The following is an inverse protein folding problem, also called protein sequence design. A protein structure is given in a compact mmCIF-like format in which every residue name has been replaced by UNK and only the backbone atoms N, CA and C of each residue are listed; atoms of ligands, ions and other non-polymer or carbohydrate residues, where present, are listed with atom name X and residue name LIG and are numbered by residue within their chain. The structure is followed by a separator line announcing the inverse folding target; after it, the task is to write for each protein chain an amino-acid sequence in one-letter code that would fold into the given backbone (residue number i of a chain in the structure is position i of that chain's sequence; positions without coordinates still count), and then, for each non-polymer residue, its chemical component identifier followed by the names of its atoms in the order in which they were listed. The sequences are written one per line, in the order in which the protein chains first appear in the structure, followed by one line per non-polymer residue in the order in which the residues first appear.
data_IF_938389310856
#
_entry.id   IF_938389310856
#
_cell.length_a   1.000
_cell.length_b   1.000
_cell.length_c   1.000
_cell.angle_alpha   90.00
_cell.angle_beta   90.00
_cell.angle_gamma   90.00
#
_symmetry.space_group_name_H-M   'P 1'
#
loop_
_entity.id
_entity.type
_entity.pdbx_description
1 polymer ?
#
# COMPACT_ATOMS: atom_id res chain seq x y z
N UNK A 1 12.85 20.38 0.94
CA UNK A 1 11.49 21.24 1.91
C UNK A 1 10.42 19.16 2.37
N UNK A 2 10.54 19.64 3.44
CA UNK A 2 9.80 18.23 3.80
C UNK A 2 8.37 18.32 3.37
N UNK A 3 7.92 17.24 3.09
CA UNK A 3 6.24 17.68 2.42
C UNK A 3 5.93 17.25 3.58
N UNK A 4 4.77 18.49 4.20
CA UNK A 4 3.68 18.33 5.11
C UNK A 4 2.65 17.61 4.87
N UNK A 5 2.46 16.48 4.33
CA UNK A 5 1.44 16.11 3.63
C UNK A 5 1.09 14.82 4.37
N UNK A 6 0.17 15.39 5.50
CA UNK A 6 -0.21 14.16 6.43
C UNK A 6 -1.08 13.68 4.91
N UNK A 7 -0.70 11.86 5.00
CA UNK A 7 -1.22 11.10 4.13
C UNK A 7 -2.28 10.90 5.68
N UNK A 8 -4.02 10.90 4.45
CA UNK A 8 -5.17 11.33 5.50
C UNK A 8 -5.54 10.23 4.52
N UNK A 9 -6.34 8.67 5.19
CA UNK A 9 -6.36 7.85 4.26
C UNK A 9 -8.00 7.85 3.84
N UNK A 10 -8.55 8.13 2.58
CA UNK A 10 -10.09 7.87 2.84
C UNK A 10 -10.82 7.18 3.35
N UNK A 11 -11.93 7.60 3.55
CA UNK A 11 -13.13 6.40 4.41
C UNK A 11 -13.70 5.64 3.54
N UNK A 12 -13.83 4.39 4.09
CA UNK A 12 -13.85 3.27 3.45
C UNK A 12 -15.86 3.31 4.21
N UNK A 13 -16.56 3.39 3.28
CA UNK A 13 -17.67 3.41 3.60
C UNK A 13 -18.56 4.68 4.77
N UNK A 14 -19.12 3.94 5.60
CA UNK A 14 -18.96 4.56 6.74
C UNK A 14 -18.23 5.07 7.71
N UNK A 15 -16.90 4.17 7.28
CA UNK A 15 -15.71 4.45 8.67
C UNK A 15 -15.12 5.67 9.07
N UNK A 16 -14.67 5.90 9.85
CA UNK A 16 -14.06 6.96 10.54
C UNK A 16 -12.36 6.94 10.40
N UNK A 17 -11.83 7.63 10.38
CA UNK A 17 -10.48 7.72 10.23
C UNK A 17 -9.67 6.62 11.96
N UNK A 18 -10.75 6.76 12.58
CA UNK A 18 -10.03 5.69 14.17
C UNK A 18 -10.83 4.08 13.60
N UNK A 19 -11.29 4.23 12.55
CA UNK A 19 -11.86 2.80 12.59
C UNK A 19 -10.84 2.00 11.76
N UNK A 20 -10.22 3.24 10.69
CA UNK A 20 -9.00 2.39 10.00
C UNK A 20 -7.89 2.04 10.51
N UNK A 21 -7.89 2.59 11.62
CA UNK A 21 -6.20 2.59 12.75
C UNK A 21 -6.71 1.95 14.34
N UNK A 22 -6.03 1.30 15.04
CA UNK A 22 -6.76 0.61 16.08
C UNK A 22 -4.77 0.36 16.35
N UNK A 23 -4.72 0.68 17.52
CA UNK A 23 -2.99 0.17 18.35
C UNK A 23 -3.82 -0.06 19.59
N UNK A 24 -3.74 -1.16 19.59
CA UNK A 24 -4.16 -2.20 21.09
C UNK A 24 -2.56 -2.12 22.03
N UNK A 25 -3.20 -1.68 23.11
CA UNK A 25 -1.48 -1.14 24.28
C UNK A 25 -0.47 -0.93 23.38
N UNK A 26 -0.52 -0.19 23.13
CA UNK A 26 0.90 0.70 22.63
C UNK A 26 1.87 -0.11 21.70
N UNK A 27 1.23 -1.06 20.85
CA UNK A 27 1.89 -2.07 20.23
C UNK A 27 2.80 -0.96 18.82
N UNK A 28 3.81 -1.61 18.30
CA UNK A 28 4.28 -0.90 17.23
C UNK A 28 3.24 -0.92 16.15
N UNK A 29 2.59 -1.05 15.73
CA UNK A 29 1.65 -1.55 14.16
C UNK A 29 -0.12 -1.24 14.90
N UNK A 30 -0.61 -0.93 13.28
CA UNK A 30 -1.87 -0.62 13.66
C UNK A 30 -2.90 -1.96 13.07
N UNK A 31 -3.91 -1.84 13.42
CA UNK A 31 -4.66 -2.69 12.93
C UNK A 31 -6.17 -2.42 12.38
N UNK A 32 -7.16 -3.03 11.87
CA UNK A 32 -8.28 -2.03 11.33
C UNK A 32 -9.68 -2.87 12.61
N UNK A 33 -10.63 -1.91 12.66
CA UNK A 33 -11.51 -1.79 13.32
C UNK A 33 -13.09 -2.16 11.99
N UNK A 34 -13.37 -3.12 12.13
CA UNK A 34 -14.93 -3.04 11.54
C UNK A 34 -16.20 -2.87 12.45
N UNK A 35 -16.96 -1.64 12.45
CA UNK A 35 -18.37 -1.16 12.81
C UNK A 35 -19.22 -1.63 12.63
N UNK A 36 -19.90 -2.35 13.44
CA UNK A 36 -21.32 -2.66 13.07
C UNK A 36 -22.29 -2.43 13.95
N UNK A 37 -22.93 -1.39 13.97
CA UNK A 37 -23.74 -0.72 15.23
C UNK A 37 -22.84 -0.10 16.18
N UNK A 38 -23.38 -0.92 17.46
CA UNK A 38 -22.41 -0.19 18.71
C UNK A 38 -21.28 -1.72 18.72
N UNK A 39 -21.16 -2.46 17.91
CA UNK A 39 -19.92 -3.78 18.07
C UNK A 39 -18.93 -3.15 17.71
N UNK A 40 -17.85 -3.41 17.94
CA UNK A 40 -16.47 -2.99 17.15
C UNK A 40 -15.36 -4.39 17.12
N UNK A 41 -15.56 -4.58 15.76
CA UNK A 41 -14.30 -5.98 15.72
C UNK A 41 -13.10 -5.25 15.54
N UNK A 42 -11.97 -5.80 15.90
CA UNK A 42 -10.39 -5.50 15.65
C UNK A 42 -9.92 -6.89 14.86
N UNK A 43 -9.43 -7.04 13.85
CA UNK A 43 -9.17 -8.17 13.06
C UNK A 43 -7.67 -7.92 13.37
N UNK A 44 -7.28 -9.66 13.03
CA UNK A 44 -6.38 -9.66 13.26
C UNK A 44 -4.67 -9.58 11.68
N UNK A 45 -4.44 -8.60 11.41
CA UNK A 45 -3.37 -8.06 10.41
C UNK A 45 -3.70 -7.02 10.92
N UNK A 46 -2.00 -6.60 10.17
CA UNK A 46 -1.03 -5.21 10.05
C UNK A 46 -1.79 -4.34 9.24
N UNK A 47 -1.96 -3.42 9.67
CA UNK A 47 -2.54 -1.91 8.79
C UNK A 47 -1.41 -1.16 8.00
N UNK A 48 -0.75 -0.94 6.84
CA UNK A 48 0.46 0.18 6.75
C UNK A 48 -0.78 0.86 5.48
N UNK A 49 -0.34 1.98 5.55
CA UNK A 49 -1.14 2.93 4.75
C UNK A 49 -0.04 3.39 3.97
N UNK A 50 0.07 3.48 2.41
CA UNK A 50 1.01 3.61 1.65
C UNK A 50 0.72 5.30 0.84
N UNK A 51 1.69 6.04 0.31
CA UNK A 51 1.46 6.95 -0.92
C UNK A 51 2.55 6.98 -1.42
N UNK A 52 2.76 6.79 -2.61
CA UNK A 52 3.60 7.71 -3.86
C UNK A 52 3.43 9.11 -4.28
N UNK A 53 4.32 9.39 -4.32
CA UNK A 53 4.36 11.18 -4.82
C UNK A 53 5.64 11.26 -5.88
N UNK A 54 5.24 11.91 -7.27
CA UNK A 54 5.85 12.35 -7.86
C UNK A 54 6.34 13.64 -8.74
N UNK A 55 6.96 13.94 -8.28
CA UNK A 55 7.17 15.80 -9.04
C UNK A 55 7.93 15.56 -10.29
N UNK A 56 7.17 16.36 -11.23
CA UNK A 56 7.46 16.36 -12.59
C UNK A 56 7.17 15.21 -13.26
N UNK A 57 5.46 14.69 -12.76
CA UNK A 57 5.27 13.35 -13.32
C UNK A 57 5.32 13.35 -14.64
N UNK A 58 6.30 11.94 -15.68
CA UNK A 58 6.60 12.40 -16.89
C UNK A 58 7.47 12.86 -17.44
N UNK A 59 7.99 13.66 -16.84
CA UNK A 59 8.91 14.44 -17.47
C UNK A 59 10.64 13.77 -17.37
N UNK A 60 11.70 14.00 -18.21
CA UNK A 60 12.87 13.38 -17.86
C UNK A 60 13.59 13.82 -16.53
N UNK A 61 13.23 14.98 -15.91
CA UNK A 61 13.81 15.25 -14.44
C UNK A 61 12.86 14.87 -13.66
N UNK A 62 12.13 14.35 -13.74
CA UNK A 62 10.81 13.88 -12.59
C UNK A 62 11.95 12.97 -11.55
N UNK A 63 10.81 13.22 -10.03
CA UNK A 63 11.60 12.57 -8.84
C UNK A 63 10.44 12.14 -8.32
N UNK A 64 10.13 10.55 -7.48
CA UNK A 64 9.36 10.22 -7.04
C UNK A 64 9.97 9.60 -5.88
N UNK A 65 8.65 9.47 -4.78
CA UNK A 65 9.11 9.14 -3.46
C UNK A 65 7.89 8.09 -3.04
N UNK A 66 7.99 7.32 -2.06
CA UNK A 66 7.18 6.82 -1.63
C UNK A 66 7.35 7.09 -0.13
N UNK A 67 6.21 6.61 1.01
CA UNK A 67 5.47 6.75 2.16
C UNK A 67 5.09 6.22 3.23
N UNK A 68 5.39 5.56 3.97
CA UNK A 68 4.68 4.20 4.67
C UNK A 68 4.76 4.77 5.64
N UNK A 69 3.14 4.68 6.15
CA UNK A 69 2.64 5.02 7.94
C UNK A 69 2.07 3.61 8.42
N UNK A 70 1.82 3.61 9.44
CA UNK A 70 2.03 2.76 10.90
C UNK A 70 0.75 3.09 11.55
N UNK A 71 1.05 4.42 11.84
CA UNK A 71 0.32 4.97 12.54
C UNK A 71 0.80 6.32 13.67
N UNK A 72 0.01 6.67 13.98
CA UNK A 72 0.35 7.59 15.01
C UNK A 72 2.05 7.52 15.82
N UNK A 73 2.88 8.18 16.32
CA UNK A 73 3.73 8.32 16.44
C UNK A 73 4.58 7.33 16.78
N UNK A 74 4.59 6.19 15.47
CA UNK A 74 5.26 4.68 15.55
C UNK A 74 6.23 4.57 14.82
N UNK A 75 7.19 4.29 15.56
CA UNK A 75 9.13 4.72 14.73
C UNK A 75 9.48 3.57 13.36
N UNK A 76 8.24 2.87 12.89
CA UNK A 76 8.30 2.35 11.90
C UNK A 76 7.59 3.28 10.48
N UNK A 77 7.16 4.19 10.77
CA UNK A 77 6.85 5.47 9.78
C UNK A 77 7.69 6.25 9.10
N UNK A 78 7.66 6.06 7.55
CA UNK A 78 9.13 6.49 7.09
C UNK A 78 9.03 6.73 5.05
N UNK A 79 9.74 7.42 4.81
CA UNK A 79 9.55 7.89 3.66
C UNK A 79 10.55 7.84 3.24
N UNK A 80 11.05 7.15 1.68
CA UNK A 80 12.23 7.67 0.90
C UNK A 80 11.93 8.04 -0.64
N UNK A 81 13.47 8.41 -1.58
CA UNK A 81 12.87 8.41 -2.74
C UNK A 81 13.14 7.30 -3.48
N UNK A 82 13.06 7.38 -4.46
CA UNK A 82 13.02 6.23 -5.55
C UNK A 82 14.40 6.58 -6.36
N UNK A 83 14.72 5.78 -6.25
CA UNK A 83 15.98 5.84 -7.45
C UNK A 83 15.70 4.87 -8.79
N UNK A 84 15.06 4.58 -8.46
CA UNK A 84 14.79 4.10 -9.54
C UNK A 84 13.88 4.53 -10.89
N UNK A 85 14.50 4.44 -12.29
CA UNK A 85 13.35 5.09 -13.37
C UNK A 85 12.52 3.68 -14.03
N UNK A 86 11.41 4.75 -14.69
CA UNK A 86 10.96 5.58 -14.69
C UNK A 86 10.14 6.45 -13.71
N UNK A 87 10.33 7.53 -13.21
CA UNK A 87 9.60 8.59 -12.44
C UNK A 87 8.51 8.82 -13.00
N UNK A 88 7.32 8.05 -12.07
CA UNK A 88 6.20 8.62 -12.50
C UNK A 88 4.91 8.41 -11.50
N UNK A 89 3.91 8.85 -10.87
CA UNK A 89 2.98 8.91 -9.61
C UNK A 89 2.48 7.33 -9.78
N UNK A 90 2.16 6.63 -10.82
CA UNK A 90 1.63 5.37 -10.62
C UNK A 90 2.49 4.65 -10.06
N UNK A 91 3.81 4.97 -10.65
CA UNK A 91 4.69 3.34 -9.91
C UNK A 91 5.23 4.03 -8.63
N UNK A 92 5.06 5.38 -8.41
CA UNK A 92 5.37 5.83 -7.04
C UNK A 92 4.67 4.51 -5.94
N UNK A 93 2.98 5.05 -6.76
CA UNK A 93 1.81 4.52 -5.19
C UNK A 93 2.58 2.79 -5.43
N UNK A 94 2.63 2.42 -6.70
CA UNK A 94 2.87 0.81 -6.47
C UNK A 94 4.04 0.34 -5.84
N UNK A 95 5.07 0.93 -5.76
CA UNK A 95 6.40 0.75 -5.11
C UNK A 95 6.13 1.00 -3.33
N UNK A 96 5.53 2.48 -3.13
CA UNK A 96 5.23 2.69 -1.83
C UNK A 96 4.29 1.60 -0.87
N UNK A 97 3.88 0.86 -1.94
CA UNK A 97 2.78 -0.39 -1.31
C UNK A 97 3.73 -1.80 -1.03
N UNK A 98 4.95 -1.78 -2.43
CA UNK A 98 5.97 -3.37 -1.93
C UNK A 98 6.92 -2.86 -1.10
N UNK A 99 7.36 -1.79 -0.81
CA UNK A 99 7.98 -1.23 0.14
C UNK A 99 7.90 -1.64 1.41
N UNK A 100 6.33 -0.47 1.74
CA UNK A 100 5.65 -1.07 2.42
C UNK A 100 5.31 -2.61 3.48
N UNK A 101 5.03 -3.16 2.23
CA UNK A 101 5.35 -4.94 2.28
C UNK A 101 6.53 -5.33 2.86
N UNK A 102 7.70 -4.91 2.19
CA UNK A 102 9.08 -5.45 2.70
C UNK A 102 9.14 -5.42 3.91
N UNK A 103 9.04 -3.85 4.13
CA UNK A 103 9.03 -3.18 5.67
C UNK A 103 8.67 -3.88 6.79
N UNK A 104 7.23 -4.65 6.21
CA UNK A 104 6.41 -5.33 7.33
C UNK A 104 7.49 -6.53 7.71
N UNK A 105 7.73 -7.37 6.13
CA UNK A 105 8.74 -8.40 6.46
C UNK A 105 9.71 -8.69 7.03
N UNK A 106 10.63 -7.56 7.45
CA UNK A 106 12.15 -7.08 7.95
C UNK A 106 11.78 -6.53 9.38
N UNK A 107 10.65 -6.50 9.83
CA UNK A 107 9.85 -6.13 10.92
C UNK A 107 10.70 -7.38 11.99
N UNK A 108 11.55 -6.47 13.40
CA UNK A 108 12.36 -7.19 14.33
C UNK A 108 10.92 -8.10 15.45
N UNK A 109 9.90 -7.69 15.45
CA UNK A 109 8.77 -8.47 16.15
C UNK A 109 8.23 -9.30 15.46
N UNK A 110 8.08 -9.69 14.25
CA UNK A 110 7.68 -10.40 13.03
C UNK A 110 6.92 -11.57 13.77
N UNK A 111 7.91 -12.27 14.11
CA UNK A 111 7.61 -13.48 14.93
C UNK A 111 6.76 -13.51 15.87
N UNK A 112 6.27 -12.57 16.20
CA UNK A 112 5.46 -12.25 17.52
C UNK A 112 3.96 -11.73 16.88
N UNK A 113 4.02 -11.63 15.84
CA UNK A 113 2.64 -11.41 14.55
C UNK A 113 1.96 -12.31 15.06
N UNK A 114 0.64 -12.33 15.28
CA UNK A 114 0.06 -13.86 15.16
C UNK A 114 -1.01 -13.73 13.94
N UNK A 115 -0.32 -13.12 12.75
CA UNK A 115 -0.72 -12.86 11.89
C UNK A 115 0.43 -12.24 10.66
N UNK A 116 -0.13 -13.28 9.16
CA UNK A 116 0.66 -13.15 8.14
C UNK A 116 -0.19 -12.43 7.02
N UNK A 117 -0.76 -11.44 7.69
CA UNK A 117 -2.10 -10.43 6.67
C UNK A 117 -1.44 -9.44 6.95
N UNK A 118 -1.62 -8.77 5.86
CA UNK A 118 -1.28 -7.34 5.63
C UNK A 118 -2.08 -6.82 4.48
N UNK A 119 -2.48 -5.54 5.58
CA UNK A 119 -3.69 -5.10 5.16
C UNK A 119 -2.89 -3.16 4.38
N UNK A 120 -3.05 -3.86 3.32
CA UNK A 120 -2.10 -2.36 2.80
C UNK A 120 -3.72 -1.12 1.79
N UNK A 121 -3.55 -0.09 2.47
CA UNK A 121 -4.22 0.94 2.34
C UNK A 121 -3.81 1.83 1.49
N UNK A 122 -4.42 2.62 0.71
CA UNK A 122 -3.58 3.76 -0.42
C UNK A 122 -5.25 4.14 -0.97
N UNK A 123 -4.93 5.45 -1.60
CA UNK A 123 -5.67 6.03 -2.21
C UNK A 123 -5.35 6.22 -3.61
N UNK A 124 -4.58 5.51 -4.19
CA UNK A 124 -4.30 5.01 -5.93
C UNK A 124 -5.24 4.07 -6.21
N UNK A 125 -6.65 4.11 -6.97
CA UNK A 125 -7.24 3.11 -7.63
C UNK A 125 -6.61 2.98 -8.82
N UNK A 126 -5.18 3.14 -9.27
CA UNK A 126 -4.70 2.02 -10.28
C UNK A 126 -4.12 1.10 -9.58
N UNK A 127 -3.39 1.19 -8.33
CA UNK A 127 -3.03 0.15 -7.83
C UNK A 127 -4.01 -0.54 -6.82
N UNK A 128 -5.07 -0.01 -6.53
CA UNK A 128 -5.96 -1.10 -6.18
C UNK A 128 -6.76 -2.37 -7.00
N UNK A 129 -7.11 -1.54 -8.14
CA UNK A 129 -7.63 -2.37 -9.39
C UNK A 129 -6.74 -3.03 -10.33
N UNK A 130 -5.22 -2.32 -10.07
CA UNK A 130 -4.20 -3.46 -10.80
C UNK A 130 -4.29 -4.41 -9.81
N UNK A 131 -3.68 -4.65 -8.60
CA UNK A 131 -3.57 -5.53 -7.78
C UNK A 131 -4.81 -6.95 -7.39
N UNK A 132 -6.34 -6.45 -7.08
CA UNK A 132 -7.46 -6.85 -7.13
C UNK A 132 -7.94 -7.36 -8.49
N UNK A 133 -8.27 -6.47 -9.18
CA UNK A 133 -9.48 -7.06 -10.45
C UNK A 133 -8.36 -7.41 -11.40
N UNK A 134 -7.02 -6.98 -11.92
CA UNK A 134 -6.58 -7.05 -12.68
C UNK A 134 -5.22 -8.12 -13.15
N UNK A 135 -4.55 -7.57 -12.02
CA UNK A 135 -2.99 -8.86 -11.75
C UNK A 135 -3.11 -10.41 -12.70
N UNK A 136 -4.11 -10.94 -12.02
CA UNK A 136 -3.88 -12.47 -12.24
C UNK A 136 -4.59 -12.59 -13.94
N UNK A 137 -5.38 -11.84 -14.30
CA UNK A 137 -5.94 -11.26 -16.23
C UNK A 137 -4.73 -11.02 -16.73
N UNK A 138 -3.64 -10.06 -16.14
CA UNK A 138 -2.79 -9.43 -16.87
C UNK A 138 -1.56 -10.50 -16.73
N UNK A 139 -1.41 -11.32 -15.80
CA UNK A 139 -0.42 -12.39 -15.97
C UNK A 139 -0.62 -13.52 -16.89
N UNK A 140 -1.79 -13.76 -17.11
CA UNK A 140 -2.54 -14.73 -17.89
C UNK A 140 -2.46 -15.13 -19.31
N UNK A 141 -2.46 -13.39 -19.35
CA UNK A 141 -2.74 -13.15 -20.64
C UNK A 141 -1.34 -12.46 -21.77
N UNK A 142 -0.52 -12.56 -20.55
CA UNK A 142 1.28 -12.01 -21.08
C UNK A 142 1.51 -10.84 -21.04
N UNK A 143 0.59 -10.05 -19.90
CA UNK A 143 1.05 -8.87 -19.64
C UNK A 143 0.64 -7.48 -20.75
N UNK A 144 -0.71 -7.83 -21.60
CA UNK A 144 -1.12 -7.36 -22.28
C UNK A 144 -2.24 -6.46 -22.64
N UNK A 145 -2.01 -5.47 -23.11
CA UNK A 145 -3.16 -4.57 -22.88
C UNK A 145 -4.48 -4.49 -24.09
N UNK A 146 -5.41 -3.96 -23.99
CA UNK A 146 -6.22 -4.06 -25.17
C UNK A 146 -5.91 -3.95 -26.87
N UNK A 147 -5.09 -2.98 -26.63
CA UNK A 147 -4.03 -2.56 -28.06
C UNK A 147 -2.75 -3.95 -28.46
N UNK A 148 -2.89 -4.56 -27.15
CA UNK A 148 -2.11 -6.03 -27.68
C UNK A 148 -0.43 -5.23 -27.21
N UNK A 149 -0.46 -4.38 -26.98
CA UNK A 149 1.06 -3.47 -26.60
C UNK A 149 0.60 -4.20 -24.77
N UNK A 150 2.34 -3.65 -24.28
CA UNK A 150 2.64 -4.32 -22.97
C UNK A 150 1.59 -3.51 -22.10
N UNK A 151 1.58 -4.01 -21.09
CA UNK A 151 1.36 -2.98 -19.79
C UNK A 151 1.55 -2.29 -19.30
N UNK A 152 1.38 -0.88 -18.99
CA UNK A 152 2.29 -0.09 -17.77
C UNK A 152 2.37 -0.71 -16.93
N UNK A 153 3.76 -0.23 -16.05
CA UNK A 153 4.18 -0.91 -14.92
C UNK A 153 4.18 -2.54 -14.87
N UNK A 154 4.31 -3.08 -15.70
CA UNK A 154 4.18 -4.69 -15.72
C UNK A 154 5.32 -4.92 -14.59
N UNK A 155 6.48 -4.76 -14.90
CA UNK A 155 7.26 -5.17 -13.73
C UNK A 155 7.27 -4.97 -12.51
N UNK A 156 6.60 -3.27 -12.09
CA UNK A 156 6.66 -3.42 -10.48
C UNK A 156 5.17 -4.24 -10.20
N UNK A 157 4.30 -4.74 -10.63
CA UNK A 157 3.33 -5.39 -10.43
C UNK A 157 3.12 -7.18 -10.77
N UNK A 158 4.33 -7.35 -11.56
CA UNK A 158 5.31 -8.43 -11.64
C UNK A 158 6.10 -8.67 -10.25
N UNK A 159 6.89 -7.84 -9.66
CA UNK A 159 7.56 -7.84 -8.81
C UNK A 159 6.79 -8.28 -7.44
N UNK A 160 5.32 -7.40 -7.59
CA UNK A 160 4.10 -7.33 -6.99
C UNK A 160 3.66 -8.93 -6.51
N UNK A 161 3.57 -9.96 -7.68
CA UNK A 161 2.64 -10.87 -7.53
C UNK A 161 3.66 -12.23 -7.17
N UNK A 162 4.71 -11.74 -7.66
CA UNK A 162 5.92 -13.17 -7.79
C UNK A 162 6.32 -13.05 -5.77
N UNK A 163 6.47 -11.53 -5.43
CA UNK A 163 6.38 -11.64 -3.85
C UNK A 163 5.61 -11.91 -2.93
N UNK A 164 4.46 -11.89 -3.22
CA UNK A 164 2.92 -11.58 -2.28
C UNK A 164 1.94 -12.40 -2.72
N UNK A 165 1.80 -13.20 -1.99
CA UNK A 165 0.33 -13.94 -2.48
C UNK A 165 -1.37 -12.64 -1.83
N UNK A 166 -1.73 -12.34 -3.03
CA UNK A 166 -3.12 -11.37 -2.82
C UNK A 166 -4.40 -12.21 -2.43
N UNK A 167 -4.89 -11.58 -1.14
CA UNK A 167 -5.86 -11.92 -0.58
C UNK A 167 -6.78 -11.35 -0.52
N UNK A 168 -8.09 -11.13 -1.69
CA UNK A 168 -8.54 -10.02 -1.91
C UNK A 168 -9.83 -10.49 -0.96
N UNK A 169 -9.93 -9.25 0.00
CA UNK A 169 -11.24 -9.28 -0.08
C UNK A 169 -11.97 -7.62 0.10
N UNK A 170 -12.86 -7.56 -0.63
CA UNK A 170 -13.94 -5.73 -0.02
C UNK A 170 -14.25 -5.65 1.27
N UNK A 171 -13.36 -4.28 1.95
CA UNK A 171 -13.59 -4.35 2.92
C UNK A 171 -14.19 -3.41 3.31
#
# INVERSE_FOLDING_TARGET
MSSDRLFIPPRIDSSTFEDIVYRKNRKPFSNLRKRRGSEVKVGDHIVINVAGACNGNGKSWAQSAVGVYFGPSSRHNFSEEIDEEPHTSNRAHIRAAITGLEKVKKLPDKDKLKTSVVVVVTHSQYVVDGITKHIYKRYDNGWRNAKRTEVDNREDFQDWLMNWRVITTYL
#
